data_IF_867012345111
#
_entry.id   IF_867012345111
#
_cell.length_a   1.000
_cell.length_b   1.000
_cell.length_c   1.000
_cell.angle_alpha   90.00
_cell.angle_beta   90.00
_cell.angle_gamma   90.00
#
_symmetry.space_group_name_H-M   'P 1'
#
loop_
_entity.id
_entity.type
_entity.pdbx_description
1 polymer ?
#
# COMPACT_ATOMS: atom_id res chain seq x y z
N UNK A 1 48.47 -4.98 44.96
CA UNK A 1 48.54 -4.63 43.65
C UNK A 1 47.42 -4.95 42.52
N UNK A 2 46.71 -6.03 42.79
CA UNK A 2 45.57 -6.37 42.22
C UNK A 2 44.26 -5.70 42.30
N UNK A 3 44.48 -4.60 43.39
CA UNK A 3 42.92 -3.56 43.57
C UNK A 3 43.01 -2.60 42.35
N UNK A 4 43.54 -1.94 41.88
CA UNK A 4 44.03 -1.18 41.01
C UNK A 4 43.30 -1.38 39.61
N UNK A 5 43.22 -3.32 39.32
CA UNK A 5 43.33 -3.40 37.92
C UNK A 5 41.67 -4.14 38.21
N UNK A 6 40.96 -4.16 38.92
CA UNK A 6 39.61 -4.63 39.19
C UNK A 6 38.90 -3.49 38.56
N UNK A 7 39.01 -2.21 39.19
CA UNK A 7 38.52 -0.83 38.31
C UNK A 7 38.45 -0.76 37.11
N UNK A 8 39.49 -0.87 36.36
CA UNK A 8 39.50 -1.03 34.70
C UNK A 8 39.14 -1.93 33.76
N UNK A 9 38.64 -2.98 34.99
CA UNK A 9 38.15 -4.27 33.91
C UNK A 9 36.66 -3.64 33.79
N UNK A 10 36.20 -3.29 35.48
CA UNK A 10 35.03 -3.04 35.27
C UNK A 10 34.67 -1.69 34.30
N UNK A 11 35.15 -0.69 34.43
CA UNK A 11 35.28 0.44 33.35
C UNK A 11 35.34 -0.34 31.98
N UNK A 12 36.12 -0.80 31.63
CA UNK A 12 36.28 -1.61 29.95
C UNK A 12 35.27 -2.60 29.71
N UNK A 13 34.56 -3.41 30.27
CA UNK A 13 33.21 -3.82 30.32
C UNK A 13 32.28 -2.81 30.56
N UNK A 14 32.02 -1.77 31.42
CA UNK A 14 30.89 -0.63 31.28
C UNK A 14 31.12 -0.43 29.43
N UNK A 15 32.10 0.50 29.04
CA UNK A 15 32.36 1.05 28.05
C UNK A 15 32.16 0.21 27.21
N UNK A 16 32.23 -1.31 26.91
CA UNK A 16 32.28 -2.30 25.84
C UNK A 16 30.21 -1.94 25.94
N UNK A 17 29.46 -2.27 26.84
CA UNK A 17 28.36 -2.61 27.31
C UNK A 17 27.91 -0.86 26.65
N UNK A 18 27.97 -0.22 26.86
CA UNK A 18 27.44 1.41 26.14
C UNK A 18 27.66 1.34 24.36
N UNK A 19 29.20 0.63 24.09
CA UNK A 19 28.91 0.45 22.44
C UNK A 19 28.66 -0.07 21.85
N UNK A 20 28.07 -1.31 22.52
CA UNK A 20 27.03 -2.44 22.01
C UNK A 20 25.84 -1.57 22.36
N UNK A 21 25.06 -1.17 23.02
CA UNK A 21 23.83 -0.56 22.97
C UNK A 21 23.66 0.58 22.19
N UNK A 22 24.71 1.54 21.49
CA UNK A 22 25.08 2.76 20.76
C UNK A 22 24.87 1.86 19.23
N UNK A 23 25.48 0.59 18.95
CA UNK A 23 25.82 0.14 17.67
C UNK A 23 25.06 -1.32 17.69
N UNK A 24 24.65 -1.68 18.56
CA UNK A 24 23.48 -2.96 19.11
C UNK A 24 22.10 -2.67 18.25
N UNK A 25 20.68 -3.67 18.09
CA UNK A 25 20.00 -3.59 17.52
C UNK A 25 19.06 -2.90 17.30
N UNK A 26 19.12 -1.76 17.80
CA UNK A 26 18.31 -0.38 18.08
C UNK A 26 19.22 0.90 17.49
N UNK A 27 20.32 0.41 17.15
CA UNK A 27 21.84 1.31 16.64
C UNK A 27 20.73 2.25 15.39
N UNK A 28 20.65 3.80 16.02
CA UNK A 28 20.45 5.12 15.00
C UNK A 28 20.61 4.93 13.67
N UNK A 29 21.73 4.36 13.22
CA UNK A 29 22.37 3.39 11.51
C UNK A 29 21.27 2.74 11.04
N UNK A 30 21.06 1.95 11.87
CA UNK A 30 19.89 0.46 11.31
C UNK A 30 18.70 1.00 11.30
N UNK A 31 18.06 2.20 11.82
CA UNK A 31 16.85 2.82 11.87
C UNK A 31 16.77 3.57 10.98
N UNK A 32 17.75 4.20 10.77
CA UNK A 32 17.95 5.24 9.88
C UNK A 32 17.72 4.69 7.95
N UNK A 33 18.50 3.49 8.27
CA UNK A 33 18.46 2.59 6.73
C UNK A 33 16.93 1.92 6.73
N UNK A 34 16.31 1.39 8.00
CA UNK A 34 14.87 1.29 7.62
C UNK A 34 13.98 2.23 7.60
N UNK A 35 14.18 3.41 7.97
CA UNK A 35 12.99 4.44 7.88
C UNK A 35 13.13 4.83 6.01
N UNK A 36 14.31 4.98 5.41
CA UNK A 36 14.12 4.78 4.37
C UNK A 36 13.88 4.21 3.66
N UNK A 37 14.16 2.84 3.61
CA UNK A 37 13.58 1.84 2.78
C UNK A 37 11.85 1.74 2.97
N UNK A 38 11.46 2.37 3.77
CA UNK A 38 10.15 2.39 4.61
C UNK A 38 9.40 4.20 4.06
N UNK A 39 9.92 4.57 3.31
CA UNK A 39 9.89 6.32 2.63
C UNK A 39 9.91 5.61 1.32
N UNK A 40 10.99 4.67 0.48
CA UNK A 40 10.74 4.70 -0.93
C UNK A 40 9.94 3.61 -1.26
N UNK A 41 9.55 2.40 -0.35
CA UNK A 41 8.04 1.99 -0.48
C UNK A 41 6.82 2.68 -0.33
N UNK A 42 6.77 3.52 0.82
CA UNK A 42 5.76 4.46 0.50
C UNK A 42 5.47 5.14 -0.83
N UNK A 43 6.61 5.43 -1.29
CA UNK A 43 6.35 6.55 -2.39
C UNK A 43 5.81 5.76 -3.91
N UNK A 44 6.20 4.46 -3.75
CA UNK A 44 6.12 3.42 -5.22
C UNK A 44 4.67 3.22 -4.60
N UNK A 45 3.53 2.38 -3.37
CA UNK A 45 2.80 2.19 -3.51
C UNK A 45 2.05 3.77 -3.52
N UNK A 46 2.03 4.72 -3.62
CA UNK A 46 1.81 6.23 -3.71
C UNK A 46 1.19 5.90 -5.15
N UNK A 47 2.52 6.10 -5.66
CA UNK A 47 2.33 5.75 -7.32
C UNK A 47 1.76 4.71 -7.87
N UNK A 48 1.55 3.43 -6.91
CA UNK A 48 0.45 2.63 -7.56
C UNK A 48 -0.98 2.92 -7.26
N UNK A 49 -1.06 3.23 -6.23
CA UNK A 49 -2.53 4.38 -5.49
C UNK A 49 -3.11 4.63 -7.03
N UNK A 50 -2.51 5.77 -7.39
CA UNK A 50 -2.61 6.98 -8.31
C UNK A 50 -3.33 6.36 -9.98
N UNK A 51 -2.25 5.22 -10.35
CA UNK A 51 -2.50 4.35 -11.26
C UNK A 51 -3.79 3.61 -11.24
N UNK A 52 -3.91 2.70 -9.88
CA UNK A 52 -4.94 1.87 -10.12
C UNK A 52 -6.20 2.58 -9.62
N UNK A 53 -6.45 4.19 -9.43
CA UNK A 53 -7.30 4.69 -9.01
C UNK A 53 -7.99 5.31 -10.61
N UNK A 54 -7.07 5.58 -11.35
CA UNK A 54 -7.18 5.85 -12.58
C UNK A 54 -7.78 5.04 -13.58
N UNK A 55 -7.38 3.73 -13.65
CA UNK A 55 -7.94 2.33 -14.18
C UNK A 55 -8.98 1.86 -13.68
N UNK A 56 -9.39 2.19 -12.31
CA UNK A 56 -11.07 2.13 -11.61
C UNK A 56 -11.51 2.88 -12.58
N UNK A 57 -11.15 4.46 -12.27
CA UNK A 57 -12.61 5.75 -13.10
C UNK A 57 -12.58 5.13 -14.58
N UNK A 58 -11.14 4.76 -15.65
CA UNK A 58 -11.47 4.22 -16.40
C UNK A 58 -12.51 2.76 -16.88
N UNK A 59 -12.43 2.02 -16.15
CA UNK A 59 -13.46 0.77 -16.28
C UNK A 59 -14.95 1.19 -15.85
N UNK A 60 -15.30 2.03 -15.03
CA UNK A 60 -16.44 2.62 -14.28
C UNK A 60 -17.00 3.19 -16.02
N UNK A 61 -16.12 4.25 -16.59
CA UNK A 61 -17.05 5.29 -17.47
C UNK A 61 -17.27 4.27 -18.85
N UNK A 62 -16.17 2.94 -18.86
CA UNK A 62 -16.22 1.90 -20.06
C UNK A 62 -17.46 1.42 -19.36
N UNK A 63 -17.90 0.98 -18.38
CA UNK A 63 -19.54 0.19 -18.01
C UNK A 63 -20.38 0.92 -17.80
N UNK A 64 -20.74 2.49 -17.77
CA UNK A 64 -21.36 3.06 -17.88
C UNK A 64 -21.59 3.39 -19.35
N UNK A 65 -20.97 3.86 -20.23
CA UNK A 65 -21.16 3.94 -21.41
C UNK A 65 -21.55 2.56 -22.35
N UNK A 66 -21.53 1.06 -21.86
CA UNK A 66 -21.75 -0.16 -22.14
C UNK A 66 -22.99 0.05 -21.82
N UNK A 67 -23.76 0.26 -20.62
CA UNK A 67 -25.06 0.16 -20.31
C UNK A 67 -25.93 1.04 -20.98
N UNK A 68 -25.04 2.57 -20.92
CA UNK A 68 -26.17 3.30 -22.13
C UNK A 68 -26.32 3.06 -23.31
N UNK A 69 -25.44 2.33 -24.14
CA UNK A 69 -25.82 1.55 -25.26
C UNK A 69 -26.46 0.55 -25.37
N UNK A 70 -26.80 -0.64 -24.74
CA UNK A 70 -27.35 -1.39 -24.26
C UNK A 70 -28.90 -0.90 -23.75
N UNK A 71 -29.22 -0.13 -22.98
CA UNK A 71 -30.47 0.60 -22.89
C UNK A 71 -30.75 1.53 -24.12
N UNK A 72 -29.88 1.88 -25.06
CA UNK A 72 -30.73 2.46 -26.12
C UNK A 72 -31.23 1.33 -27.33
N UNK A 73 -30.09 0.29 -27.17
CA UNK A 73 -30.60 -1.27 -28.23
C UNK A 73 -31.84 -1.69 -27.42
N UNK A 74 -32.02 -1.70 -26.44
CA UNK A 74 -33.05 -2.29 -25.90
C UNK A 74 -34.27 -1.56 -25.97
N UNK A 75 -34.59 -0.34 -25.81
CA UNK A 75 -35.38 0.85 -25.93
C UNK A 75 -35.84 1.22 -27.11
N UNK A 76 -34.85 1.15 -28.30
CA UNK A 76 -35.03 1.87 -29.70
C UNK A 76 -35.42 0.76 -30.40
N UNK A 77 -34.34 -0.38 -30.68
CA UNK A 77 -34.38 -1.53 -31.51
C UNK A 77 -34.90 -2.90 -30.87
N UNK A 78 -35.30 -3.18 -29.89
CA UNK A 78 -36.42 -3.75 -28.72
C UNK A 78 -35.21 -5.07 -28.83
N UNK A 79 -33.78 -5.05 -29.14
CA UNK A 79 -32.93 -5.89 -28.66
C UNK A 79 -32.69 -6.61 -27.75
N UNK A 80 -32.93 -8.02 -27.46
CA UNK A 80 -32.64 -8.96 -26.14
C UNK A 80 -31.79 -9.29 -26.37
N UNK A 81 -31.09 -10.31 -25.18
CA UNK A 81 -29.82 -11.51 -25.54
C UNK A 81 -30.77 -12.72 -25.98
N UNK A 82 -30.07 -13.90 -26.53
CA UNK A 82 -30.62 -15.38 -26.06
C UNK A 82 -31.00 -15.76 -24.76
N UNK A 83 -32.36 -16.01 -24.72
CA UNK A 83 -33.29 -16.68 -23.60
C UNK A 83 -33.37 -15.34 -22.64
N UNK A 84 -33.09 -14.37 -22.79
CA UNK A 84 -33.68 -13.32 -22.02
C UNK A 84 -35.08 -12.80 -21.96
N UNK A 85 -35.53 -12.52 -20.65
CA UNK A 85 -37.70 -12.11 -20.81
C UNK A 85 -37.01 -10.72 -19.99
N UNK A 86 -37.44 -9.84 -20.77
CA UNK A 86 -37.13 -8.50 -21.06
C UNK A 86 -38.85 -7.51 -20.08
N UNK A 87 -38.58 -7.22 -19.26
CA UNK A 87 -40.16 -6.98 -18.31
C UNK A 87 -39.73 -5.33 -18.43
N UNK A 88 -40.97 -3.93 -19.25
CA UNK A 88 -41.01 -2.96 -19.23
C UNK A 88 -42.33 -2.14 -18.05
N UNK A 89 -42.30 -1.30 -17.17
CA UNK A 89 -42.95 -1.51 -15.99
C UNK A 89 -43.30 0.14 -16.17
N UNK A 90 -44.09 0.22 -16.58
CA UNK A 90 -44.67 2.23 -17.00
C UNK A 90 -46.19 2.09 -15.43
N UNK A 91 -45.70 2.69 -14.61
CA UNK A 91 -46.77 2.91 -14.24
C UNK A 91 -47.81 4.23 -14.59
N UNK A 92 -48.69 4.04 -15.00
CA UNK A 92 -49.94 4.86 -15.13
C UNK A 92 -50.24 6.21 -14.13
#
# INVERSE_FOLDING_TARGET
>A
MVSRIVPVILLALLAALHAQLWLGRGSVPRVNAMQRQIDVQKAANEQARQVNARLTSEVHDLKEGLDMVEEKARSELGMVKPNEVYVQFTPR
#
